data_IF_375400359202
#
_entry.id   IF_375400359202
#
_cell.length_a   1.000
_cell.length_b   1.000
_cell.length_c   1.000
_cell.angle_alpha   90.00
_cell.angle_beta   90.00
_cell.angle_gamma   90.00
#
_symmetry.space_group_name_H-M   'P 1'
#
loop_
_entity.id
_entity.type
_entity.pdbx_description
1 polymer ?
#
# COMPACT_ATOMS: atom_id res chain seq x y z
N UNK A 1 17.82 -18.69 -13.84
CA UNK A 1 18.42 -18.91 -13.01
C UNK A 1 19.94 -18.82 -12.56
N UNK A 2 20.73 -18.09 -13.53
CA UNK A 2 22.07 -17.30 -13.26
C UNK A 2 21.75 -15.66 -12.43
N UNK A 3 20.78 -15.03 -13.12
CA UNK A 3 20.51 -13.75 -12.99
C UNK A 3 19.46 -13.61 -11.53
N UNK A 4 18.90 -14.59 -11.31
CA UNK A 4 17.23 -15.16 -10.27
C UNK A 4 18.19 -14.81 -9.14
N UNK A 5 19.57 -15.50 -9.11
CA UNK A 5 20.11 -15.69 -7.98
C UNK A 5 20.50 -14.59 -7.37
N UNK A 6 21.31 -13.67 -8.45
CA UNK A 6 21.89 -12.35 -8.14
C UNK A 6 21.08 -11.37 -7.69
N UNK A 7 20.07 -12.05 -8.07
CA UNK A 7 18.79 -10.57 -7.83
C UNK A 7 18.07 -10.70 -6.70
N UNK A 8 18.31 -11.77 -6.11
CA UNK A 8 17.34 -12.49 -5.10
C UNK A 8 18.93 -12.40 -3.39
N UNK A 9 20.05 -12.31 -3.99
CA UNK A 9 21.00 -11.80 -3.41
C UNK A 9 21.17 -10.52 -2.82
N UNK A 10 20.74 -9.67 -3.86
CA UNK A 10 21.18 -8.24 -3.53
C UNK A 10 19.52 -7.84 -3.00
N UNK A 11 18.52 -8.42 -3.32
CA UNK A 11 17.65 -7.71 -3.00
C UNK A 11 17.33 -8.17 -1.18
N UNK A 12 17.77 -9.43 -0.82
CA UNK A 12 18.13 -9.54 0.21
C UNK A 12 19.43 -8.53 0.99
N UNK A 13 20.09 -8.36 0.61
CA UNK A 13 21.43 -7.34 0.90
C UNK A 13 20.75 -6.26 1.38
N UNK A 14 19.75 -5.48 0.23
CA UNK A 14 19.13 -4.37 0.56
C UNK A 14 17.74 -4.50 1.59
N UNK A 15 16.86 -5.50 1.67
CA UNK A 15 16.32 -5.65 2.70
C UNK A 15 16.73 -6.34 4.24
N UNK A 16 18.35 -6.46 4.25
CA UNK A 16 19.03 -6.61 5.43
C UNK A 16 18.45 -7.77 6.65
N UNK A 17 17.20 -6.90 7.02
CA UNK A 17 16.49 -7.14 8.44
C UNK A 17 15.68 -8.39 7.76
N UNK A 18 15.48 -9.82 8.34
CA UNK A 18 15.07 -11.01 8.09
C UNK A 18 13.54 -11.10 8.53
N UNK A 19 13.02 -10.09 9.47
CA UNK A 19 11.75 -9.69 9.62
C UNK A 19 10.80 -9.23 8.32
N UNK A 20 12.02 -8.17 7.51
CA UNK A 20 11.43 -7.09 6.35
C UNK A 20 11.48 -8.11 5.42
N UNK A 21 12.37 -9.08 5.49
CA UNK A 21 12.78 -10.32 4.20
C UNK A 21 11.41 -11.11 4.46
N UNK A 22 11.00 -11.78 5.31
CA UNK A 22 10.09 -12.07 5.12
C UNK A 22 8.44 -11.48 5.49
N UNK A 23 8.93 -10.73 5.65
CA UNK A 23 7.84 -9.64 6.33
C UNK A 23 6.60 -8.81 5.37
N UNK A 24 7.88 -9.05 4.05
CA UNK A 24 6.77 -8.30 2.63
C UNK A 24 5.30 -8.63 2.20
N UNK A 25 5.01 -8.64 3.10
CA UNK A 25 3.46 -9.32 3.03
C UNK A 25 2.20 -8.98 1.80
N UNK A 26 2.60 -8.04 1.45
CA UNK A 26 1.65 -6.73 0.49
C UNK A 26 1.98 -7.49 -0.98
N UNK A 27 3.00 -8.66 -0.72
CA UNK A 27 3.79 -9.09 -1.94
C UNK A 27 3.99 -10.31 -1.86
N UNK A 28 3.24 -10.87 -1.04
CA UNK A 28 2.87 -12.29 -0.91
C UNK A 28 2.39 -13.05 -2.26
N UNK A 29 3.22 -14.16 -2.48
CA UNK A 29 2.96 -15.06 -3.88
C UNK A 29 3.49 -13.98 -5.03
N UNK A 30 4.36 -13.19 -4.51
CA UNK A 30 5.28 -12.66 -5.72
C UNK A 30 7.10 -12.89 -5.32
N UNK A 31 7.52 -13.54 -6.33
CA UNK A 31 9.14 -13.44 -6.08
C UNK A 31 9.88 -12.21 -6.46
N UNK A 32 10.55 -11.65 -5.91
CA UNK A 32 11.15 -10.44 -6.43
C UNK A 32 12.05 -11.19 -7.24
N UNK A 33 12.72 -11.86 -7.19
CA UNK A 33 13.87 -12.51 -8.16
C UNK A 33 13.43 -12.67 -9.92
N UNK A 34 11.76 -13.16 -9.52
CA UNK A 34 11.25 -13.13 -10.75
C UNK A 34 10.68 -12.17 -11.78
N UNK A 35 10.67 -11.01 -11.25
CA UNK A 35 9.83 -9.72 -11.34
C UNK A 35 10.81 -8.63 -11.53
N UNK A 36 11.87 -9.02 -10.82
CA UNK A 36 13.23 -7.46 -10.85
C UNK A 36 14.13 -8.44 -11.91
N UNK A 37 14.68 -7.31 -12.20
CA UNK A 37 16.32 -7.18 -12.92
C UNK A 37 17.09 -6.54 -12.65
N UNK A 38 17.91 -7.35 -11.73
CA UNK A 38 19.09 -6.32 -10.95
C UNK A 38 20.21 -7.11 -11.40
N UNK A 39 20.89 -6.13 -11.66
CA UNK A 39 22.64 -6.52 -12.40
C UNK A 39 23.94 -5.58 -11.99
N UNK A 40 24.86 -6.19 -11.87
CA UNK A 40 25.94 -5.10 -11.46
C UNK A 40 26.81 -4.35 -13.04
N UNK A 41 26.95 -3.47 -12.93
CA UNK A 41 27.08 -2.50 -13.95
C UNK A 41 28.31 -2.24 -13.94
N UNK A 42 28.60 -1.31 -12.56
CA UNK A 42 29.86 -1.62 -11.89
C UNK A 42 30.59 -2.05 -10.82
N UNK A 43 31.66 -2.50 -10.60
CA UNK A 43 31.98 -3.32 -9.11
C UNK A 43 31.47 -2.59 -7.78
N UNK A 44 30.07 -2.98 -7.16
CA UNK A 44 29.79 -3.04 -5.98
C UNK A 44 28.71 -2.02 -6.19
N UNK A 45 28.55 -1.76 -7.56
CA UNK A 45 27.03 -0.98 -7.66
C UNK A 45 26.01 -1.83 -8.53
N UNK A 46 24.89 -1.79 -7.89
CA UNK A 46 23.82 -2.70 -8.41
C UNK A 46 22.95 -1.68 -8.93
N UNK A 47 22.19 -2.33 -10.37
CA UNK A 47 21.11 -1.37 -10.87
C UNK A 47 19.77 -2.59 -11.40
N UNK A 48 18.46 -1.83 -10.96
CA UNK A 48 17.87 -2.26 -11.30
C UNK A 48 17.27 -1.70 -12.82
N UNK A 49 16.36 -2.61 -13.49
CA UNK A 49 15.83 -1.89 -14.84
C UNK A 49 14.42 -1.80 -14.23
N UNK A 50 13.86 -0.60 -14.58
CA UNK A 50 12.62 -0.12 -14.18
C UNK A 50 11.72 -0.51 -14.74
N UNK A 51 10.85 -0.96 -14.40
CA UNK A 51 9.53 -1.84 -15.19
C UNK A 51 8.66 -0.61 -16.22
N UNK A 52 8.49 0.20 -15.80
CA UNK A 52 7.82 1.22 -16.49
C UNK A 52 8.94 2.45 -17.50
N UNK A 53 9.48 2.98 -16.91
CA UNK A 53 10.49 4.14 -17.58
C UNK A 53 11.94 3.62 -18.32
N UNK A 54 12.24 2.30 -18.15
CA UNK A 54 12.98 1.75 -19.40
C UNK A 54 14.52 2.37 -18.76
N UNK A 55 14.67 2.71 -17.81
CA UNK A 55 15.88 3.19 -17.12
C UNK A 55 16.62 2.07 -16.30
N UNK A 56 17.58 2.37 -16.14
CA UNK A 56 18.60 1.51 -14.96
C UNK A 56 18.53 2.33 -13.46
N UNK A 57 18.35 1.93 -12.66
CA UNK A 57 17.99 2.35 -11.22
C UNK A 57 19.34 1.79 -10.45
N UNK A 58 19.95 2.77 -9.92
CA UNK A 58 21.37 2.25 -8.87
C UNK A 58 20.46 2.16 -7.76
N UNK A 59 20.35 0.86 -7.09
CA UNK A 59 19.53 0.94 -6.33
C UNK A 59 20.56 -0.26 -4.89
N UNK A 60 21.75 -0.14 -4.85
CA UNK A 60 22.74 -0.77 -4.23
C UNK A 60 24.09 -0.08 -4.37
N UNK A 61 24.79 0.52 -3.76
CA UNK A 61 26.22 0.68 -3.73
C UNK A 61 27.15 0.77 -2.17
N UNK A 62 28.04 -0.50 -2.32
CA UNK A 62 28.47 -1.12 -1.64
C UNK A 62 29.46 0.21 -0.67
N UNK A 63 30.26 0.96 -1.94
CA UNK A 63 31.60 1.62 -0.98
C UNK A 63 30.60 2.47 -0.50
N UNK A 64 29.92 3.23 -0.88
CA UNK A 64 28.93 4.20 0.07
C UNK A 64 28.26 3.66 0.86
N UNK A 65 27.71 2.56 1.07
CA UNK A 65 26.31 1.97 2.31
C UNK A 65 25.06 2.60 1.57
N UNK A 66 25.07 2.72 0.52
CA UNK A 66 23.41 3.07 -0.07
C UNK A 66 22.70 1.81 -0.87
N UNK A 67 21.46 2.13 -0.02
CA UNK A 67 20.72 0.96 -0.57
C UNK A 67 19.37 1.54 -0.81
N UNK A 68 18.33 1.27 -1.74
CA UNK A 68 17.09 1.82 -2.23
C UNK A 68 16.12 0.86 -1.61
N UNK A 69 15.75 0.73 -0.34
CA UNK A 69 14.83 -0.49 -0.17
C UNK A 69 13.31 0.24 -0.69
N UNK A 70 13.08 1.75 -0.98
CA UNK A 70 11.73 1.76 -1.23
C UNK A 70 11.30 1.59 -2.63
N UNK A 71 12.65 1.41 -3.58
CA UNK A 71 12.87 1.63 -5.03
C UNK A 71 12.48 -0.05 -4.69
N UNK A 72 12.60 -0.69 -4.24
CA UNK A 72 12.39 -2.51 -4.38
C UNK A 72 10.98 -2.11 -4.24
N UNK A 73 10.13 -2.01 -3.36
CA UNK A 73 8.97 -1.67 -2.90
C UNK A 73 8.10 -1.30 -4.09
N UNK A 74 8.93 0.16 -4.69
CA UNK A 74 8.23 0.33 -5.48
C UNK A 74 7.67 -0.34 -6.87
N UNK A 75 8.98 -1.32 -7.21
CA UNK A 75 8.35 -1.54 -8.46
C UNK A 75 8.06 -2.96 -8.21
N UNK A 76 7.93 -3.53 -6.66
CA UNK A 76 7.11 -4.90 -6.71
C UNK A 76 5.68 -4.54 -6.82
N UNK A 77 5.55 -2.87 -6.65
CA UNK A 77 4.14 -2.43 -6.56
C UNK A 77 3.48 -2.12 -8.03
N UNK A 78 4.49 -1.87 -8.84
CA UNK A 78 3.98 -1.53 -10.60
C UNK A 78 3.88 -2.76 -11.33
N UNK A 79 4.61 -3.98 -10.51
CA UNK A 79 4.32 -5.46 -10.93
C UNK A 79 2.89 -6.10 -10.45
N UNK A 80 2.72 -5.66 -8.99
CA UNK A 80 1.26 -5.63 -8.54
C UNK A 80 0.24 -5.15 -9.04
N UNK A 81 0.22 -3.82 -9.33
CA UNK A 81 -0.71 -3.36 -10.60
C UNK A 81 -0.84 -3.82 -11.72
N UNK A 82 0.22 -4.01 -12.61
CA UNK A 82 -0.16 -4.29 -14.09
C UNK A 82 -0.41 -6.04 -13.97
N UNK A 83 0.11 -7.18 -12.78
CA UNK A 83 -0.10 -8.47 -13.10
C UNK A 83 -1.31 -8.80 -12.59
N UNK A 84 -1.68 -8.29 -10.74
CA UNK A 84 -2.29 -8.60 -10.18
C UNK A 84 -4.08 -7.86 -10.25
N UNK A 85 -3.90 -6.03 -10.11
CA UNK A 85 -4.96 -5.46 -10.31
C UNK A 85 -5.38 -5.02 -11.88
N UNK A 86 -4.25 -5.57 -12.90
CA UNK A 86 -4.80 -5.45 -14.35
C UNK A 86 -4.77 -3.75 -15.13
N UNK A 87 -4.16 -3.09 -14.00
CA UNK A 87 -3.58 -1.77 -14.68
C UNK A 87 -2.25 -1.36 -15.44
N UNK A 88 -2.77 -1.15 -17.07
CA UNK A 88 -1.81 -1.59 -17.94
C UNK A 88 -0.63 0.02 -17.67
N UNK A 89 0.69 -0.28 -18.06
CA UNK A 89 1.88 0.72 -17.79
C UNK A 89 1.12 1.81 -18.52
N UNK A 90 0.77 2.22 -19.34
CA UNK A 90 0.46 3.19 -20.18
C UNK A 90 -0.69 4.11 -19.32
N UNK A 91 -1.16 3.78 -18.31
CA UNK A 91 -2.21 4.24 -17.26
C UNK A 91 -1.65 4.49 -15.71
N UNK A 92 0.23 4.11 -15.85
CA UNK A 92 0.84 4.34 -14.93
C UNK A 92 1.96 5.65 -15.06
N UNK A 93 1.96 6.49 -14.31
CA UNK A 93 3.11 7.70 -14.28
C UNK A 93 3.73 7.08 -12.52
N UNK A 94 5.44 7.62 -12.87
CA UNK A 94 6.34 6.85 -12.08
C UNK A 94 7.10 9.33 -11.37
N UNK A 95 7.09 9.12 -10.05
CA UNK A 95 7.66 10.43 -9.44
C UNK A 95 7.14 11.51 -10.21
N UNK A 96 5.68 12.01 -10.38
CA UNK A 96 5.43 13.10 -10.72
C UNK A 96 4.78 14.08 -9.76
N UNK A 97 5.78 15.26 -10.62
CA UNK A 97 5.52 16.38 -9.93
C UNK A 97 4.20 16.60 -9.37
N UNK A 98 3.86 16.90 -8.03
CA UNK A 98 2.08 17.53 -7.34
C UNK A 98 2.33 18.72 -7.45
N UNK A 99 1.93 19.73 -7.36
CA UNK A 99 2.00 21.03 -7.54
C UNK A 99 1.13 21.63 -6.69
N UNK A 100 1.41 22.48 -5.48
CA UNK A 100 0.84 22.96 -4.26
C UNK A 100 0.35 24.12 -4.40
N UNK A 101 -0.95 24.94 -4.93
CA UNK A 101 -0.89 26.31 -5.16
C UNK A 101 0.03 27.01 -6.09
N UNK A 102 0.34 27.97 -5.38
CA UNK A 102 1.69 28.97 -6.21
C UNK A 102 3.18 28.74 -5.30
N UNK A 103 3.29 27.74 -4.51
CA UNK A 103 4.19 27.26 -4.06
C UNK A 103 5.11 26.31 -4.66
N UNK A 104 6.55 27.02 -5.02
CA UNK A 104 7.33 26.35 -6.65
C UNK A 104 8.43 24.75 -5.40
N UNK A 105 7.81 24.32 -4.45
CA UNK A 105 8.52 22.79 -3.99
C UNK A 105 7.88 22.23 -4.87
N UNK A 106 8.13 21.32 -5.51
CA UNK A 106 7.77 20.23 -6.27
C UNK A 106 7.90 18.66 -5.19
N UNK A 107 6.81 18.46 -4.71
CA UNK A 107 6.76 17.31 -3.88
C UNK A 107 6.43 16.31 -5.26
N UNK A 108 6.91 14.85 -5.22
CA UNK A 108 6.50 13.92 -6.09
C UNK A 108 5.64 12.64 -5.59
N UNK A 109 4.93 12.45 -6.48
CA UNK A 109 4.07 11.14 -6.07
C UNK A 109 4.54 10.00 -6.61
N UNK A 110 5.24 8.69 -5.81
CA UNK A 110 5.75 7.83 -6.25
C UNK A 110 5.39 7.01 -7.78
N UNK A 111 3.80 6.66 -7.42
CA UNK A 111 3.01 6.15 -8.38
C UNK A 111 1.72 6.99 -8.32
N UNK A 112 1.16 7.56 -9.74
CA UNK A 112 -0.05 7.42 -9.91
C UNK A 112 -0.40 6.88 -11.40
N UNK A 113 -2.03 6.29 -10.98
CA UNK A 113 -2.68 5.49 -11.73
C UNK A 113 -4.01 5.84 -12.17
N UNK A 114 -4.10 6.35 -13.50
CA UNK A 114 -4.75 7.12 -14.28
C UNK A 114 -6.36 6.12 -14.38
N UNK A 115 -6.91 6.95 -15.11
CA UNK A 115 -8.63 6.56 -15.60
C UNK A 115 -8.25 6.40 -16.96
N UNK A 116 -9.25 5.52 -17.81
CA UNK A 116 -9.13 5.33 -19.35
C UNK A 116 -8.75 6.19 -20.04
N UNK A 117 -9.30 7.40 -19.89
CA UNK A 117 -8.51 8.79 -20.36
C UNK A 117 -7.02 8.94 -20.16
N UNK A 118 -6.48 8.67 -19.31
CA UNK A 118 -4.93 8.53 -19.01
C UNK A 118 -4.56 10.59 -18.35
N UNK A 119 -5.34 10.53 -17.85
CA UNK A 119 -5.30 12.00 -17.90
C UNK A 119 -6.15 12.26 -16.38
N UNK A 120 -7.07 11.69 -15.77
CA UNK A 120 -7.57 11.89 -14.31
C UNK A 120 -7.29 11.06 -13.89
N UNK A 121 -6.22 11.21 -12.39
CA UNK A 121 -6.04 10.57 -11.36
C UNK A 121 -7.03 9.32 -10.81
N UNK A 122 -6.53 8.56 -10.93
CA UNK A 122 -7.75 7.49 -10.20
C UNK A 122 -7.33 6.86 -8.70
N UNK A 123 -5.86 6.78 -8.97
CA UNK A 123 -4.88 6.17 -7.62
C UNK A 123 -4.00 6.61 -7.14
N UNK A 124 -3.20 7.06 -6.46
CA UNK A 124 -2.23 7.78 -5.63
C UNK A 124 -1.71 6.66 -4.70
N UNK A 125 -0.07 5.59 -5.20
CA UNK A 125 0.88 5.14 -4.21
C UNK A 125 2.06 5.81 -3.68
N UNK A 126 1.88 6.38 -2.48
CA UNK A 126 3.60 5.99 -1.71
C UNK A 126 3.75 5.76 -1.44
N UNK A 127 4.96 5.46 -1.84
CA UNK A 127 5.92 3.63 -0.75
C UNK A 127 7.17 4.53 0.42
N UNK A 128 7.12 3.95 0.72
CA UNK A 128 8.09 3.99 2.07
C UNK A 128 9.36 3.01 2.35
N UNK A 129 10.58 3.31 2.73
CA UNK A 129 11.09 1.83 3.25
C UNK A 129 10.53 1.32 4.39
N UNK A 130 10.81 0.08 4.45
CA UNK A 130 9.97 -1.04 5.49
C UNK A 130 9.90 -0.75 6.55
N UNK A 131 10.91 -0.11 7.20
CA UNK A 131 11.34 0.71 8.65
C UNK A 131 10.33 1.65 8.98
N UNK A 132 10.04 3.08 7.71
CA UNK A 132 8.48 3.79 8.04
C UNK A 132 7.63 3.90 8.03
N UNK A 133 6.91 4.11 8.70
CA UNK A 133 5.79 3.88 9.35
C UNK A 133 4.65 5.40 9.37
N UNK A 134 5.06 6.80 9.04
CA UNK A 134 4.55 7.88 8.66
C UNK A 134 4.62 8.49 7.47
N UNK A 135 3.52 9.10 6.92
CA UNK A 135 3.60 10.07 5.91
C UNK A 135 1.77 9.67 5.02
N UNK A 136 0.94 9.07 6.63
CA UNK A 136 -0.29 9.60 5.98
C UNK A 136 -1.12 10.66 5.49
N UNK A 137 -0.64 11.99 6.07
CA UNK A 137 -0.79 13.47 6.11
C UNK A 137 -0.38 13.50 4.40
N UNK A 138 0.88 13.61 4.41
CA UNK A 138 1.33 13.63 3.08
C UNK A 138 0.23 12.98 2.16
N UNK A 139 0.22 11.72 1.83
CA UNK A 139 -0.76 11.23 0.87
C UNK A 139 -2.09 12.01 0.77
N UNK A 140 -2.83 12.69 2.34
CA UNK A 140 -3.92 12.98 1.81
C UNK A 140 -3.90 14.58 1.25
N UNK A 141 -2.99 14.78 1.12
CA UNK A 141 -2.30 15.88 0.56
C UNK A 141 -2.47 15.99 -0.45
N UNK A 142 -1.68 14.84 -1.33
CA UNK A 142 -1.52 14.83 -2.87
C UNK A 142 -2.89 13.75 -3.68
N UNK A 143 -3.72 13.38 -2.37
CA UNK A 143 -5.20 13.24 -2.97
C UNK A 143 -5.87 14.57 -3.11
N UNK A 144 -5.79 15.11 -2.63
CA UNK A 144 -6.33 16.44 -2.49
C UNK A 144 -5.64 18.06 -3.70
N UNK A 145 -5.09 17.54 -3.86
CA UNK A 145 -4.10 18.53 -5.29
C UNK A 145 -4.35 17.52 -6.25
N UNK A 146 -4.35 16.91 -6.32
CA UNK A 146 -4.24 15.96 -8.23
C UNK A 146 -5.76 15.64 -7.86
N UNK A 147 -6.44 15.18 -7.27
CA UNK A 147 -8.46 15.38 -7.01
C UNK A 147 -8.73 13.59 -7.44
N UNK A 148 -7.51 12.85 -6.99
CA UNK A 148 -7.46 11.56 -7.18
C UNK A 148 -8.11 11.08 -5.96
N UNK A 149 -9.50 10.07 -6.14
CA UNK A 149 -10.62 9.33 -5.10
C UNK A 149 -9.59 8.16 -4.07
N UNK A 150 -8.98 7.70 -4.57
CA UNK A 150 -7.99 6.85 -3.86
C UNK A 150 -6.74 7.27 -3.36
N UNK A 151 -6.29 7.18 -2.41
CA UNK A 151 -4.20 6.73 -2.28
C UNK A 151 -3.95 5.67 -1.30
N UNK A 152 -2.89 5.27 -1.85
CA UNK A 152 -2.21 4.08 -0.81
C UNK A 152 -1.20 4.58 -0.34
N UNK A 153 -0.63 4.53 1.48
CA UNK A 153 0.29 4.39 1.47
C UNK A 153 0.99 2.97 2.03
N UNK A 154 2.16 2.80 1.38
CA UNK A 154 2.87 1.55 1.91
C UNK A 154 4.40 0.98 2.06
N UNK A 155 4.36 0.32 2.77
CA UNK A 155 5.94 0.12 3.07
C UNK A 155 6.31 -0.71 2.66
N UNK A 156 5.40 -1.91 1.79
CA UNK A 156 5.59 -3.12 1.67
C UNK A 156 5.21 -4.79 2.82
N UNK A 157 5.26 -3.93 4.07
CA UNK A 157 4.84 -4.92 5.06
C UNK A 157 3.42 -5.02 5.27
N UNK A 158 3.39 -3.30 5.51
CA UNK A 158 1.83 -2.92 5.95
C UNK A 158 1.15 -1.90 4.56
N UNK A 159 0.25 -1.84 4.68
CA UNK A 159 -0.56 -0.88 3.58
C UNK A 159 -1.99 -0.39 4.13
N UNK A 160 -2.14 0.90 4.01
CA UNK A 160 -3.67 1.61 4.04
C UNK A 160 -3.72 2.33 2.82
N UNK A 161 -4.95 1.38 2.72
CA UNK A 161 -5.92 2.64 1.54
C UNK A 161 -7.22 3.61 1.94
N UNK A 162 -6.59 4.76 1.51
CA UNK A 162 -7.40 6.02 1.91
C UNK A 162 -8.33 6.17 0.70
N UNK A 163 -9.62 6.02 1.21
CA UNK A 163 -10.70 6.79 -0.18
C UNK A 163 -11.56 8.10 0.31
N UNK A 164 -11.89 8.67 -0.62
CA UNK A 164 -12.24 10.25 -0.32
C UNK A 164 -13.33 9.76 -1.76
N UNK A 165 -14.74 10.08 -0.86
CA UNK A 165 -15.99 10.00 -1.59
C UNK A 165 -16.03 11.51 -1.50
N UNK A 166 -16.02 12.41 -2.97
CA UNK A 166 -16.33 13.95 -2.69
C UNK A 166 -17.78 14.19 -2.86
N UNK A 167 -18.04 14.98 -1.83
CA UNK A 167 -17.30 16.11 -0.67
C UNK A 167 -17.09 15.29 0.81
N UNK A 168 -16.91 14.16 1.44
CA UNK A 168 -16.98 13.72 2.36
C UNK A 168 -15.30 13.53 2.97
N UNK A 169 -15.82 12.94 4.30
CA UNK A 169 -13.73 13.13 4.93
C UNK A 169 -13.26 11.72 4.20
N UNK A 170 -12.09 11.71 4.78
CA UNK A 170 -11.25 10.49 4.50
C UNK A 170 -11.94 9.31 4.63
N UNK A 171 -12.29 7.87 4.39
CA UNK A 171 -12.48 6.58 4.71
C UNK A 171 -11.19 6.34 4.90
N UNK A 172 -11.30 5.37 5.23
CA UNK A 172 -9.95 3.79 4.36
C UNK A 172 -10.82 2.59 4.03
N UNK A 173 -10.46 2.35 2.86
CA UNK A 173 -11.06 0.96 1.73
C UNK A 173 -9.97 0.03 2.65
N UNK A 174 -10.79 -1.39 2.31
CA UNK A 174 -9.89 -2.84 2.47
C UNK A 174 -8.67 -3.29 1.76
N UNK A 175 -9.01 -2.78 0.24
CA UNK A 175 -8.44 -3.16 -0.61
C UNK A 175 -8.78 -1.97 -2.14
N UNK A 176 -7.42 -1.71 -3.01
CA UNK A 176 -8.16 -1.22 -4.45
C UNK A 176 -8.80 -1.77 -5.24
N UNK A 177 -9.61 -1.15 -6.10
CA UNK A 177 -10.52 -1.99 -6.93
C UNK A 177 -9.38 -2.10 -8.09
N UNK A 178 -9.31 -3.25 -8.85
CA UNK A 178 -9.24 -3.87 -9.96
C UNK A 178 -9.52 -3.16 -10.84
N UNK A 179 -8.62 -3.06 -12.35
CA UNK A 179 -9.16 -2.22 -13.60
C UNK A 179 -10.90 -3.17 -13.83
N UNK A 180 -10.87 -3.86 -13.74
CA UNK A 180 -12.56 -3.72 -13.78
C UNK A 180 -13.63 -4.22 -12.58
N UNK A 181 -13.02 -3.90 -11.56
CA UNK A 181 -14.11 -2.87 -10.10
C UNK A 181 -14.35 -1.66 -10.10
N UNK A 182 -15.62 -1.67 -9.74
CA UNK A 182 -16.14 -0.36 -9.25
C UNK A 182 -15.47 0.26 -7.42
N UNK A 183 -15.89 0.99 -7.13
CA UNK A 183 -15.27 1.04 -5.32
C UNK A 183 -16.38 0.48 -4.78
N UNK A 184 -17.41 0.57 -4.81
CA UNK A 184 -18.86 -0.10 -4.49
C UNK A 184 -18.28 -1.64 -4.60
N UNK A 185 -18.16 -2.32 -5.86
CA UNK A 185 -17.94 -3.80 -5.66
C UNK A 185 -16.75 -4.12 -4.35
N UNK A 186 -15.87 -3.39 -4.53
CA UNK A 186 -14.77 -3.76 -3.09
C UNK A 186 -15.49 -3.58 -1.70
N UNK A 187 -16.54 -2.44 -1.51
CA UNK A 187 -17.20 -2.39 -0.23
C UNK A 187 -18.10 -3.79 -0.13
N UNK A 188 -18.74 -3.88 -0.99
CA UNK A 188 -19.79 -4.76 -1.01
C UNK A 188 -19.08 -6.47 -0.70
N UNK A 189 -17.59 -6.67 -1.11
CA UNK A 189 -17.30 -8.15 -1.32
C UNK A 189 -17.37 -8.60 0.13
N UNK A 190 -18.08 -9.89 -0.18
CA UNK A 190 -17.70 -11.00 0.83
C UNK A 190 -17.00 -10.94 1.44
N UNK A 191 -16.73 -10.68 2.81
CA UNK A 191 -15.50 -11.45 3.68
C UNK A 191 -15.85 -12.97 4.26
N UNK A 192 -14.51 -13.56 4.31
CA UNK A 192 -14.52 -14.71 5.29
C UNK A 192 -13.27 -15.05 5.93
N UNK A 193 -13.56 -16.06 6.64
CA UNK A 193 -12.43 -16.28 7.98
C UNK A 193 -11.40 -16.76 6.81
N UNK A 194 -11.56 -17.48 6.16
CA UNK A 194 -10.09 -17.39 5.09
C UNK A 194 -9.78 -16.29 4.13
N UNK A 195 -10.33 -15.55 4.24
CA UNK A 195 -9.58 -14.20 3.68
C UNK A 195 -8.98 -13.60 4.33
N UNK A 196 -9.27 -13.42 5.56
CA UNK A 196 -8.61 -12.77 6.88
C UNK A 196 -6.90 -13.10 6.90
N UNK A 197 -6.19 -12.07 7.02
CA UNK A 197 -4.74 -11.80 7.25
C UNK A 197 -4.17 -13.33 8.65
N UNK A 198 -3.67 -13.93 8.58
CA UNK A 198 -3.25 -14.78 9.49
C UNK A 198 -1.63 -14.65 10.35
N UNK A 199 -0.92 -13.72 9.49
CA UNK A 199 -0.23 -13.22 10.14
C UNK A 199 0.01 -11.79 9.95
N UNK A 200 0.30 -10.85 11.29
CA UNK A 200 0.43 -9.84 11.05
C UNK A 200 1.35 -9.25 12.40
N UNK A 201 1.31 -7.48 12.01
CA UNK A 201 2.05 -7.12 13.46
C UNK A 201 1.52 -6.72 14.21
N UNK A 202 0.43 -6.75 15.32
CA UNK A 202 -0.40 -5.78 16.63
C UNK A 202 -0.33 -4.51 16.56
N UNK A 203 1.40 -4.10 16.95
CA UNK A 203 1.67 -3.29 17.02
C UNK A 203 1.98 -2.14 15.93
N UNK A 204 1.95 -2.39 14.62
CA UNK A 204 2.49 -1.75 13.72
C UNK A 204 1.07 -0.86 13.47
N UNK A 205 0.05 -2.38 13.32
CA UNK A 205 -1.25 -1.81 13.26
C UNK A 205 -1.98 -0.89 14.04
N UNK A 206 -1.59 -0.84 15.59
CA UNK A 206 -1.85 -0.35 16.33
C UNK A 206 -1.30 1.18 16.59
N UNK A 207 -0.48 1.33 16.29
CA UNK A 207 0.77 2.81 15.65
C UNK A 207 -0.07 3.43 14.22
N UNK A 208 -0.61 3.03 13.81
CA UNK A 208 -0.97 3.09 12.20
C UNK A 208 -2.89 3.29 12.59
N UNK A 209 -3.18 2.84 13.59
CA UNK A 209 -4.86 3.37 13.98
C UNK A 209 -4.44 4.25 14.35
N UNK A 210 -3.50 4.55 15.62
CA UNK A 210 -3.41 5.87 16.03
C UNK A 210 -2.99 7.18 15.36
N UNK A 211 -2.09 6.97 14.12
CA UNK A 211 -2.09 8.25 13.48
C UNK A 211 -3.29 8.63 12.39
N UNK A 212 -4.35 7.21 12.38
CA UNK A 212 -5.67 7.56 11.83
C UNK A 212 -6.57 8.32 12.72
N UNK A 213 -6.62 7.54 14.01
CA UNK A 213 -7.84 8.02 15.34
C UNK A 213 -7.58 9.62 15.58
N UNK A 214 -5.95 10.30 15.82
CA UNK A 214 -5.36 11.58 16.01
C UNK A 214 -5.63 12.77 15.16
N UNK A 215 -6.82 12.46 14.30
CA UNK A 215 -7.48 13.82 13.43
C UNK A 215 -9.01 13.86 14.80
N UNK A 216 -8.79 15.07 15.68
CA UNK A 216 -9.36 15.97 15.81
C UNK A 216 -10.15 15.32 17.07
N UNK A 217 -10.86 14.27 17.39
CA UNK A 217 -11.30 13.54 18.29
C UNK A 217 -11.46 14.02 19.65
N UNK A 218 -10.81 14.38 20.60
CA UNK A 218 -10.58 14.82 21.73
C UNK A 218 -10.53 13.73 23.23
N UNK A 219 -10.88 12.75 21.76
CA UNK A 219 -10.97 11.33 22.95
C UNK A 219 -9.82 10.57 22.85
N UNK A 220 -9.65 9.52 24.17
CA UNK A 220 -8.87 8.26 24.41
C UNK A 220 -8.58 7.54 23.38
N UNK A 221 -8.00 7.50 22.22
CA UNK A 221 -7.78 6.86 21.04
C UNK A 221 -7.12 5.41 20.50
N UNK A 222 -6.78 4.70 22.63
CA UNK A 222 -6.73 3.64 22.76
C UNK A 222 -7.47 3.24 23.44
N UNK A 223 -8.80 3.72 23.92
CA UNK A 223 -10.52 3.06 24.35
C UNK A 223 -10.94 2.80 22.95
N UNK A 224 -11.26 3.81 22.05
CA UNK A 224 -12.13 3.35 20.72
C UNK A 224 -11.46 2.27 20.05
N UNK A 225 -9.75 2.18 19.81
CA UNK A 225 -9.32 0.81 19.12
C UNK A 225 -9.46 -0.52 20.03
N UNK A 226 -9.81 -0.52 20.66
CA UNK A 226 -9.47 -1.46 21.56
C UNK A 226 -11.88 -2.16 21.20
N UNK A 227 -12.50 -1.20 21.27
CA UNK A 227 -13.61 -2.10 20.69
C UNK A 227 -13.71 -2.02 19.34
N UNK A 228 -12.85 -1.55 18.67
CA UNK A 228 -12.86 -1.89 17.34
C UNK A 228 -12.31 -3.55 17.46
N UNK A 229 -11.15 -3.65 18.21
CA UNK A 229 -10.84 -5.37 18.01
C UNK A 229 -11.37 -6.45 18.78
N UNK A 230 -12.05 -6.18 19.96
CA UNK A 230 -13.12 -7.12 20.79
C UNK A 230 -14.51 -7.36 19.77
N UNK A 231 -14.82 -5.97 19.29
CA UNK A 231 -15.81 -6.46 17.64
C UNK A 231 -15.36 -7.07 17.14
N UNK A 232 -14.14 -7.06 16.29
CA UNK A 232 -13.77 -7.91 15.11
C UNK A 232 -13.06 -9.29 15.69
N UNK A 233 -12.72 -9.49 17.06
CA UNK A 233 -13.09 -10.94 17.53
C UNK A 233 -13.79 -11.58 17.56
N UNK A 234 -14.95 -11.17 18.56
CA UNK A 234 -16.29 -11.63 18.36
C UNK A 234 -16.93 -11.85 17.30
N UNK A 235 -16.77 -10.87 16.45
CA UNK A 235 -17.06 -11.41 15.09
C UNK A 235 -16.59 -12.62 14.07
N UNK A 236 -15.28 -12.79 14.12
CA UNK A 236 -14.63 -13.88 13.69
C UNK A 236 -14.87 -15.09 14.86
N UNK A 237 -15.35 -15.15 15.96
CA UNK A 237 -15.87 -16.50 16.37
C UNK A 237 -16.96 -16.75 16.32
N UNK A 238 -18.07 -15.67 16.17
CA UNK A 238 -19.56 -16.16 15.49
C UNK A 238 -19.31 -16.44 13.84
N UNK A 239 -18.76 -15.52 13.10
CA UNK A 239 -18.67 -16.19 12.00
C UNK A 239 -18.24 -17.72 11.95
N UNK A 240 -17.43 -18.40 12.57
CA UNK A 240 -17.71 -19.64 13.05
C UNK A 240 -19.54 -21.07 12.35
N UNK A 241 -20.10 -20.05 13.16
CA UNK A 241 -21.24 -20.28 13.63
C UNK A 241 -21.91 -20.23 11.97
N UNK A 242 -21.69 -19.24 11.09
CA UNK A 242 -22.51 -18.69 10.30
C UNK A 242 -21.78 -19.08 8.70
N UNK A 243 -21.47 -20.07 8.59
CA UNK A 243 -20.38 -20.92 6.91
C UNK A 243 -19.25 -20.33 7.26
N UNK A 244 -18.16 -19.37 8.04
CA UNK A 244 -17.17 -18.52 8.07
C UNK A 244 -17.71 -17.02 7.28
N UNK A 245 -18.77 -16.83 7.64
CA UNK A 245 -18.99 -15.65 6.59
C UNK A 245 -18.22 -14.39 7.77
N UNK A 246 -17.62 -13.16 7.57
CA UNK A 246 -17.40 -12.01 8.55
C UNK A 246 -18.01 -10.86 8.79
N UNK A 247 -18.73 -9.86 9.81
CA UNK A 247 -19.78 -9.33 9.16
C UNK A 247 -19.00 -8.19 9.73
N UNK A 248 -17.69 -8.08 10.63
CA UNK A 248 -17.33 -6.95 10.79
C UNK A 248 -16.23 -6.23 9.83
N UNK A 249 -16.59 -5.72 8.88
CA UNK A 249 -16.12 -5.22 7.75
C UNK A 249 -16.99 -3.41 7.45
N UNK A 250 -16.05 -2.63 6.87
CA UNK A 250 -16.76 -1.59 6.39
C UNK A 250 -17.73 -1.74 5.03
N UNK A 251 -18.34 -1.27 5.73
CA UNK A 251 -20.28 -1.39 4.60
C UNK A 251 -19.98 0.49 4.51
N UNK A 252 -21.01 0.58 2.94
CA UNK A 252 -21.13 1.73 2.67
C UNK A 252 -21.70 2.84 3.27
N UNK A 253 -22.94 2.19 4.18
CA UNK A 253 -23.39 2.77 5.07
C UNK A 253 -22.63 2.38 6.59
N UNK A 254 -22.16 3.97 7.17
CA UNK A 254 -21.44 4.04 8.27
C UNK A 254 -22.38 3.57 9.61
N UNK A 255 -23.96 3.84 9.30
CA UNK A 255 -24.95 2.92 10.40
C UNK A 255 -25.00 1.78 10.53
N UNK A 256 -24.61 1.38 9.30
CA UNK A 256 -24.84 -0.59 9.36
C UNK A 256 -23.53 -1.31 9.88
N UNK A 257 -22.23 -0.31 9.78
CA UNK A 257 -20.74 -0.78 10.22
C UNK A 257 -21.24 -0.16 12.02
N UNK A 258 -21.86 0.79 12.49
CA UNK A 258 -22.08 0.97 13.90
C UNK A 258 -23.03 0.23 14.49
N UNK A 259 -24.35 0.01 14.20
CA UNK A 259 -25.24 -1.09 14.21
C UNK A 259 -25.14 -2.50 14.62
N UNK A 260 -23.94 -2.96 13.67
CA UNK A 260 -23.10 -4.18 13.98
C UNK A 260 -22.27 -4.48 15.20
N UNK A 261 -21.68 -3.19 14.90
CA UNK A 261 -20.73 -3.47 16.02
C UNK A 261 -20.87 -2.67 17.27
N UNK A 262 -22.20 -1.77 17.55
CA UNK A 262 -22.87 -1.83 19.01
C UNK A 262 -23.95 -3.20 19.26
#
# INVERSE_FOLDING_TARGET
>A
MADEKLTSQIVNKILKDPSVQYGLKEFDGIKAEQVLDIFEKEKGKFYLKCLKREKDILVLNEEKNLSKPEEIIRQLWIYKLTKNYGYPLDRIDLEKDIRFGHEIHSKAADIIIYREDRETPLLIIETKNPSEKKGLDQLKTYINSEGAPIGVWSNGMEKVVLYRPYPREFQTLREIPRINQTIEDVLSEKLTLDNLQKSYDLVKILKILEELVLAGAGVDSFTEIFKLIYAKLYDEKEARKRGGEVWFRQSENTKITFDTIN
#
